data_IF_514970276190
#
_entry.id   IF_514970276190
#
_cell.length_a   1.000
_cell.length_b   1.000
_cell.length_c   1.000
_cell.angle_alpha   90.00
_cell.angle_beta   90.00
_cell.angle_gamma   90.00
#
_symmetry.space_group_name_H-M   'P 1'
#
loop_
_entity.id
_entity.type
_entity.pdbx_description
1 polymer ?
#
# COMPACT_ATOMS: atom_id res chain seq x y z
N UNK A 1 -4.74 12.96 2.59
CA UNK A 1 -4.51 12.07 1.95
C UNK A 1 -3.64 13.03 0.78
N UNK A 2 -2.65 12.67 0.29
CA UNK A 2 -1.55 12.98 -0.81
C UNK A 2 -1.38 11.75 -1.62
N UNK A 3 -1.90 12.14 -2.49
CA UNK A 3 -1.60 10.74 -3.49
C UNK A 3 -0.26 11.58 -4.74
N UNK A 4 0.49 10.53 -5.14
CA UNK A 4 1.00 10.84 -6.14
C UNK A 4 1.19 9.75 -7.66
N UNK A 5 1.23 10.55 -8.70
CA UNK A 5 1.78 10.25 -9.71
C UNK A 5 3.11 9.56 -10.30
N UNK A 6 2.83 7.96 -10.05
CA UNK A 6 4.39 7.74 -10.47
C UNK A 6 4.41 7.04 -11.73
N UNK A 7 3.46 7.04 -12.44
CA UNK A 7 3.45 6.69 -13.61
C UNK A 7 4.06 7.18 -14.92
N UNK A 8 5.44 6.47 -15.45
CA UNK A 8 6.27 6.98 -17.03
C UNK A 8 5.72 6.76 -18.07
N UNK A 9 4.55 7.97 -18.16
CA UNK A 9 4.23 7.62 -20.04
C UNK A 9 5.03 6.40 -21.02
N UNK A 10 4.40 5.27 -21.08
CA UNK A 10 4.68 4.12 -22.36
C UNK A 10 6.30 3.53 -21.45
N UNK A 11 5.82 3.28 -20.20
CA UNK A 11 6.77 2.39 -19.74
C UNK A 11 5.98 1.64 -18.23
N UNK A 12 6.65 0.59 -17.74
CA UNK A 12 5.56 -0.50 -16.86
C UNK A 12 6.19 -0.10 -15.62
N UNK A 13 7.46 0.75 -15.16
CA UNK A 13 7.80 0.91 -14.13
C UNK A 13 7.49 2.65 -13.73
N UNK A 14 7.86 2.55 -12.43
CA UNK A 14 7.89 3.95 -11.74
C UNK A 14 8.65 5.12 -11.37
N UNK A 15 8.38 6.16 -11.96
CA UNK A 15 9.35 6.96 -11.22
C UNK A 15 8.71 8.57 -10.72
N UNK A 16 9.26 8.72 -9.64
CA UNK A 16 9.24 10.72 -9.44
C UNK A 16 9.92 11.35 -9.71
N UNK A 17 9.89 12.72 -10.38
CA UNK A 17 10.77 13.56 -10.86
C UNK A 17 11.08 14.94 -9.73
N UNK A 18 11.78 15.64 -9.40
CA UNK A 18 11.79 16.75 -8.30
C UNK A 18 10.94 17.60 -8.30
N UNK A 19 9.67 18.12 -9.25
CA UNK A 19 8.88 18.51 -9.41
C UNK A 19 7.86 17.68 -8.82
N UNK A 20 7.38 16.82 -8.69
CA UNK A 20 6.73 16.17 -7.76
C UNK A 20 7.30 15.96 -6.21
N UNK A 21 8.17 15.95 -6.25
CA UNK A 21 8.83 15.32 -4.81
C UNK A 21 9.05 16.88 -4.00
N UNK A 22 9.00 18.09 -4.77
CA UNK A 22 8.91 19.40 -4.14
C UNK A 22 7.48 19.75 -3.94
N UNK A 23 6.65 19.38 -4.66
CA UNK A 23 5.09 19.97 -4.34
C UNK A 23 4.77 18.74 -2.67
N UNK A 24 5.20 17.35 -2.96
CA UNK A 24 4.86 16.40 -1.79
C UNK A 24 5.59 16.80 -0.70
N UNK A 25 7.26 17.71 -0.90
CA UNK A 25 7.53 18.45 0.71
C UNK A 25 6.51 19.81 1.01
N UNK A 26 6.12 20.40 0.25
CA UNK A 26 5.10 21.45 0.46
C UNK A 26 3.94 21.22 1.44
N UNK A 27 3.32 20.03 0.63
CA UNK A 27 2.47 19.50 1.06
C UNK A 27 2.34 18.84 2.50
N UNK A 28 3.23 18.18 3.03
CA UNK A 28 3.54 17.61 4.15
C UNK A 28 3.99 18.57 4.77
N UNK A 29 4.63 19.51 4.64
CA UNK A 29 4.94 20.98 5.44
C UNK A 29 3.44 21.20 5.69
N UNK A 30 2.77 21.51 5.35
CA UNK A 30 1.42 22.76 4.85
C UNK A 30 0.51 21.57 6.44
N UNK A 31 1.12 20.14 6.17
CA UNK A 31 0.50 19.01 6.94
C UNK A 31 0.93 18.53 8.41
N UNK A 32 1.57 19.52 8.77
CA UNK A 32 2.49 18.71 9.84
C UNK A 32 2.36 18.65 11.29
N UNK A 33 0.76 19.20 11.02
CA UNK A 33 0.40 19.00 12.18
C UNK A 33 -1.06 18.11 12.60
N UNK A 34 -1.01 17.21 11.05
CA UNK A 34 -2.45 16.50 11.05
C UNK A 34 -1.41 15.40 10.90
N UNK A 35 -2.44 14.38 10.76
CA UNK A 35 -2.12 12.54 10.12
C UNK A 35 -2.10 12.77 8.99
N UNK A 36 -0.96 12.12 8.27
CA UNK A 36 -0.65 12.00 6.46
C UNK A 36 -0.69 10.71 6.16
N UNK A 37 -1.68 10.21 4.97
CA UNK A 37 -1.20 9.15 4.42
C UNK A 37 -0.88 9.42 2.89
N UNK A 38 0.34 9.10 2.35
CA UNK A 38 1.23 9.27 1.01
C UNK A 38 0.38 7.91 0.37
N UNK A 39 0.03 8.09 -0.90
CA UNK A 39 -0.26 7.11 -2.06
C UNK A 39 0.19 7.26 -3.24
N UNK A 40 0.66 6.12 -3.71
CA UNK A 40 1.41 6.24 -5.52
C UNK A 40 1.08 4.57 -5.87
N UNK A 41 1.09 4.74 -7.09
CA UNK A 41 0.88 3.27 -7.65
C UNK A 41 1.67 1.96 -7.96
N UNK A 42 3.16 2.69 -7.57
CA UNK A 42 4.38 1.66 -7.92
C UNK A 42 5.11 1.60 -6.59
N UNK A 43 5.40 0.20 -5.89
CA UNK A 43 5.77 0.08 -4.73
C UNK A 43 7.44 0.77 -4.40
N UNK A 44 7.58 1.49 -3.66
CA UNK A 44 9.11 2.29 -3.12
C UNK A 44 9.78 1.34 -2.11
N UNK A 45 9.91 0.20 -2.44
CA UNK A 45 10.77 -1.05 -2.12
C UNK A 45 10.39 -2.16 -2.73
N UNK A 46 11.53 -3.19 -2.65
CA UNK A 46 11.20 -4.63 -3.08
C UNK A 46 10.69 -5.82 -2.34
N UNK A 47 9.80 -5.76 -3.20
CA UNK A 47 8.58 -7.27 -2.93
C UNK A 47 9.28 -8.46 -2.77
N UNK A 48 10.06 -9.00 -3.51
CA UNK A 48 11.03 -10.19 -3.19
C UNK A 48 10.45 -10.92 -4.28
N UNK A 49 9.37 -10.34 -5.69
CA UNK A 49 8.80 -10.84 -6.29
C UNK A 49 9.78 -10.23 -7.81
N UNK A 50 10.11 -11.45 -8.45
CA UNK A 50 11.76 -10.71 -9.13
C UNK A 50 11.22 -9.45 -10.33
N UNK A 51 10.04 -10.44 -11.42
CA UNK A 51 9.45 -9.26 -12.31
C UNK A 51 8.90 -8.35 -11.95
N UNK A 52 8.63 -8.34 -11.18
CA UNK A 52 7.61 -6.44 -10.39
C UNK A 52 8.69 -5.98 -9.64
N UNK A 53 9.73 -6.47 -8.94
CA UNK A 53 10.82 -5.69 -8.62
C UNK A 53 11.69 -5.09 -9.71
N UNK A 54 11.66 -5.49 -10.94
CA UNK A 54 12.14 -4.76 -12.16
C UNK A 54 11.15 -3.31 -12.31
N UNK A 55 9.98 -3.26 -11.91
CA UNK A 55 9.10 -2.24 -12.16
C UNK A 55 8.29 -1.72 -10.94
N UNK A 56 9.28 -1.79 -10.11
CA UNK A 56 9.13 -0.80 -9.11
C UNK A 56 8.88 0.37 -9.27
N UNK A 57 9.03 1.48 -8.26
CA UNK A 57 9.69 2.72 -8.32
C UNK A 57 10.82 2.73 -8.25
N UNK A 58 11.58 3.36 -9.21
CA UNK A 58 12.88 3.63 -9.45
C UNK A 58 13.65 3.99 -8.26
N UNK A 59 15.15 3.19 -8.05
CA UNK A 59 15.21 3.15 -6.64
C UNK A 59 16.01 4.45 -6.83
N UNK A 60 16.35 5.51 -7.31
CA UNK A 60 17.03 6.92 -7.08
C UNK A 60 15.66 7.57 -6.08
N UNK A 61 14.87 7.43 -7.10
CA UNK A 61 13.31 8.48 -6.83
C UNK A 61 12.83 8.06 -5.45
N UNK A 62 12.96 6.38 -5.37
CA UNK A 62 12.73 6.01 -3.96
C UNK A 62 13.84 6.30 -2.92
N UNK A 63 14.90 6.10 -3.30
CA UNK A 63 15.51 6.52 -1.93
C UNK A 63 15.80 8.26 -2.03
N UNK A 64 15.04 9.01 -2.42
CA UNK A 64 14.61 10.82 -2.71
C UNK A 64 13.43 10.77 -1.38
N UNK A 65 12.34 9.52 -1.80
CA UNK A 65 10.95 9.68 -1.23
C UNK A 65 11.34 9.29 0.50
N UNK A 66 12.16 8.12 0.09
CA UNK A 66 12.65 7.54 1.24
C UNK A 66 13.06 9.00 2.74
N UNK A 67 14.32 9.85 2.16
CA UNK A 67 14.70 10.77 2.55
C UNK A 67 13.60 11.70 2.79
N UNK A 68 12.42 12.25 2.40
CA UNK A 68 12.07 13.15 2.27
C UNK A 68 10.85 12.81 3.43
N UNK A 69 10.28 11.52 3.59
CA UNK A 69 8.82 11.43 4.61
C UNK A 69 10.01 10.77 5.74
N UNK A 70 11.07 10.89 6.12
CA UNK A 70 11.59 10.67 7.43
C UNK A 70 11.79 11.90 7.98
N UNK A 71 11.65 13.15 7.33
CA UNK A 71 11.28 14.00 7.84
C UNK A 71 9.66 14.55 8.74
N UNK A 72 9.14 13.93 8.56
CA UNK A 72 8.06 14.22 8.67
C UNK A 72 7.17 12.60 9.57
N UNK A 73 7.10 12.74 10.88
CA UNK A 73 6.68 11.62 11.75
C UNK A 73 5.52 11.41 11.80
N UNK A 74 4.63 12.31 11.59
CA UNK A 74 2.85 12.69 10.81
C UNK A 74 2.63 11.50 10.09
N UNK A 75 3.42 11.23 9.34
CA UNK A 75 2.60 10.42 8.28
C UNK A 75 2.37 8.84 8.53
N UNK A 76 1.22 8.62 8.51
CA UNK A 76 0.46 7.05 9.27
C UNK A 76 1.27 6.19 8.03
N UNK A 77 0.95 6.39 6.94
CA UNK A 77 1.14 5.23 6.08
C UNK A 77 1.23 5.92 4.76
N UNK A 78 2.48 4.99 3.92
CA UNK A 78 2.81 4.83 2.18
C UNK A 78 1.79 4.33 1.59
N UNK A 79 1.02 4.23 0.95
CA UNK A 79 0.01 3.03 0.35
C UNK A 79 0.38 2.78 -1.07
N UNK A 80 0.79 1.94 -1.62
CA UNK A 80 0.80 1.26 -3.02
C UNK A 80 0.51 0.20 -3.59
N UNK A 81 0.36 0.12 -5.08
CA UNK A 81 -0.59 -1.09 -5.60
C UNK A 81 0.40 -1.81 -6.37
N UNK A 82 -0.09 -1.54 -7.77
CA UNK A 82 0.96 -2.21 -8.68
C UNK A 82 0.87 -4.23 -8.54
N UNK A 83 2.11 -4.82 -7.69
CA UNK A 83 2.28 -6.29 -7.15
C UNK A 83 0.63 -6.86 -7.33
N UNK A 84 -0.90 -5.65 -7.25
CA UNK A 84 -1.83 -6.99 -6.62
C UNK A 84 -1.32 -7.99 -5.64
N UNK A 85 -0.67 -7.44 -4.64
CA UNK A 85 -0.81 -8.12 -3.48
C UNK A 85 -0.32 -7.67 -2.34
N UNK A 86 -1.56 -8.23 -0.93
CA UNK A 86 -0.87 -7.91 0.31
C UNK A 86 0.41 -7.64 0.58
N UNK A 87 0.89 -6.54 0.66
CA UNK A 87 2.28 -6.53 1.62
C UNK A 87 2.76 -5.18 2.34
N UNK A 88 3.31 -5.45 3.45
CA UNK A 88 3.59 -4.34 4.34
C UNK A 88 5.49 -4.73 4.40
N UNK A 89 5.83 -3.37 4.66
CA UNK A 89 7.01 -3.40 5.21
C UNK A 89 6.88 -1.95 5.58
N UNK A 90 8.42 -1.32 6.41
CA UNK A 90 9.38 -0.53 6.89
C UNK A 90 9.19 0.52 5.70
N UNK A 91 8.89 1.56 5.41
CA UNK A 91 10.09 3.10 4.56
C UNK A 91 8.96 4.48 4.90
N UNK A 92 10.32 5.01 5.06
CA UNK A 92 10.25 6.37 5.42
C UNK A 92 9.54 6.28 6.79
N UNK A 93 10.13 6.06 7.53
CA UNK A 93 10.19 6.20 8.99
C UNK A 93 9.15 5.62 9.26
N UNK A 94 8.05 5.11 8.49
CA UNK A 94 6.94 4.74 8.54
C UNK A 94 6.39 3.12 8.05
N UNK A 95 5.08 2.86 8.00
CA UNK A 95 4.48 1.65 7.41
C UNK A 95 4.62 1.69 5.78
N UNK A 96 4.87 1.37 4.73
CA UNK A 96 3.99 1.10 3.34
C UNK A 96 3.88 -0.26 3.09
N UNK A 97 2.54 -0.25 2.98
CA UNK A 97 1.43 -0.99 2.51
C UNK A 97 0.77 -1.37 1.43
N UNK A 98 1.42 -2.45 0.31
CA UNK A 98 0.60 -2.55 -1.17
C UNK A 98 -0.68 -3.53 -0.61
N UNK A 99 -1.75 -2.99 -0.96
CA UNK A 99 -3.13 -3.65 -1.46
C UNK A 99 -3.44 -4.99 -2.24
N UNK A 100 -3.91 -5.41 -2.07
CA UNK A 100 -4.60 -6.83 -3.20
C UNK A 100 -5.16 -5.85 -4.04
N UNK A 101 -5.28 -6.86 -5.32
CA UNK A 101 -6.35 -6.25 -6.37
C UNK A 101 -7.66 -6.55 -6.11
N UNK A 102 -9.36 -5.85 -6.63
CA UNK A 102 -10.42 -6.69 -6.76
C UNK A 102 -10.19 -7.69 -8.02
N UNK A 103 -9.29 -8.12 -8.62
CA UNK A 103 -9.33 -9.26 -9.69
C UNK A 103 -8.28 -10.11 -9.47
N UNK A 104 -7.33 -10.00 -10.46
CA UNK A 104 -6.16 -11.05 -10.25
C UNK A 104 -5.24 -10.54 -9.34
N UNK A 105 -4.46 -11.74 -8.75
CA UNK A 105 -3.19 -11.29 -8.49
C UNK A 105 -1.81 -11.30 -8.74
N UNK A 106 -0.96 -11.00 -8.80
CA UNK A 106 0.29 -11.18 -9.41
C UNK A 106 1.17 -13.10 -8.46
N UNK A 107 1.16 -13.91 -9.11
CA UNK A 107 1.17 -14.61 -8.31
C UNK A 107 2.76 -15.11 -7.45
N UNK A 108 2.31 -15.44 -6.36
CA UNK A 108 3.08 -15.77 -5.68
C UNK A 108 4.60 -17.05 -5.76
N UNK A 109 5.59 -16.06 -5.80
CA UNK A 109 6.62 -16.90 -6.59
C UNK A 109 7.83 -16.34 -6.08
N UNK A 110 8.84 -16.68 -4.81
CA UNK A 110 10.03 -15.77 -4.50
C UNK A 110 10.94 -16.29 -5.52
N UNK A 111 10.81 -16.82 -6.58
CA UNK A 111 12.05 -17.85 -7.05
C UNK A 111 12.65 -16.21 -7.98
N UNK A 112 14.01 -16.17 -8.10
CA UNK A 112 14.87 -15.19 -8.73
C UNK A 112 14.34 -15.46 -10.38
N UNK A 113 14.34 -16.27 -10.65
CA UNK A 113 13.97 -16.92 -12.30
C UNK A 113 12.43 -17.31 -12.13
N UNK A 114 11.56 -17.16 -11.37
CA UNK A 114 9.77 -17.21 -11.17
C UNK A 114 9.34 -16.51 -12.60
N UNK A 115 8.20 -17.35 -13.45
CA UNK A 115 8.03 -16.52 -14.65
C UNK A 115 6.87 -15.47 -14.22
N UNK A 116 6.73 -14.37 -15.39
CA UNK A 116 5.60 -13.27 -14.79
C UNK A 116 4.39 -14.86 -15.13
N UNK A 117 3.46 -14.70 -13.74
CA UNK A 117 2.42 -15.00 -13.82
C UNK A 117 1.43 -14.43 -12.79
N UNK A 118 -0.03 -14.79 -13.11
CA UNK A 118 -0.89 -14.16 -12.50
C UNK A 118 -2.20 -15.58 -12.30
N UNK A 119 -3.03 -15.10 -10.62
CA UNK A 119 -3.17 -16.12 -9.96
C UNK A 119 -4.92 -15.28 -10.17
N UNK A 120 -6.10 -16.08 -10.42
CA UNK A 120 -7.67 -16.03 -9.51
C UNK A 120 -7.50 -15.92 -8.24
N UNK A 121 -6.52 -16.03 -6.94
CA UNK A 121 -7.08 -15.38 -5.67
C UNK A 121 -8.28 -14.34 -5.65
N UNK A 122 -8.83 -14.99 -4.28
CA UNK A 122 -9.74 -13.96 -3.92
C UNK A 122 -9.59 -12.79 -4.34
N UNK A 123 -10.52 -11.74 -4.73
CA UNK A 123 -10.34 -10.79 -5.63
C UNK A 123 -10.56 -9.72 -4.06
N UNK A 124 -10.00 -8.80 -3.55
CA UNK A 124 -10.11 -8.49 -2.39
C UNK A 124 -9.62 -6.61 -2.37
N UNK A 125 -10.08 -5.85 -1.29
CA UNK A 125 -9.43 -3.88 -1.33
C UNK A 125 -8.88 -4.22 0.28
N UNK A 126 -8.46 -3.30 0.85
CA UNK A 126 -8.46 -2.28 1.74
C UNK A 126 -8.96 -1.49 2.07
N UNK A 127 -9.51 -1.05 3.27
CA UNK A 127 -10.24 -0.48 3.76
C UNK A 127 -9.44 0.26 4.98
N UNK A 128 -9.41 1.87 4.95
CA UNK A 128 -8.47 2.52 5.74
C UNK A 128 -9.42 3.43 7.05
N UNK A 129 -9.57 2.93 8.11
CA UNK A 129 -10.17 3.87 8.95
C UNK A 129 -9.63 4.63 10.07
N UNK A 130 -9.80 6.06 9.66
CA UNK A 130 -8.85 6.73 10.90
C UNK A 130 -9.45 7.47 11.81
N UNK A 131 -9.34 6.43 13.50
CA UNK A 131 -9.68 6.97 14.54
C UNK A 131 -8.70 7.89 15.30
N UNK A 132 -9.20 8.94 16.70
CA UNK A 132 -8.19 9.36 17.19
C UNK A 132 -7.83 8.37 18.42
N UNK A 133 -7.95 7.30 18.32
CA UNK A 133 -7.69 6.51 19.34
C UNK A 133 -6.55 5.78 19.05
N UNK A 134 -7.12 4.99 17.72
CA UNK A 134 -5.95 3.99 16.84
C UNK A 134 -4.53 4.83 15.95
N UNK A 135 -5.26 5.59 15.37
CA UNK A 135 -4.77 6.34 14.12
C UNK A 135 -5.61 5.93 13.20
N UNK A 136 -4.78 5.45 12.02
CA UNK A 136 -5.24 4.60 11.19
C UNK A 136 -5.12 3.09 10.99
N UNK A 137 -6.33 2.94 11.14
CA UNK A 137 -6.57 1.14 11.10
C UNK A 137 -6.80 0.75 9.40
N UNK A 138 -6.37 -0.52 9.32
CA UNK A 138 -6.06 -1.04 7.95
C UNK A 138 -6.90 -2.18 7.62
N UNK A 139 -8.09 -2.80 7.05
CA UNK A 139 -8.68 -3.49 6.94
C UNK A 139 -8.84 -4.87 5.54
N UNK A 140 -8.53 -5.59 5.43
CA UNK A 140 -8.03 -6.19 4.12
C UNK A 140 -9.77 -6.77 3.92
N UNK A 141 -10.56 -6.87 2.98
CA UNK A 141 -11.84 -7.04 2.37
C UNK A 141 -11.90 -7.82 1.45
N UNK A 142 -12.36 -9.30 1.00
CA UNK A 142 -12.35 -9.68 0.62
C UNK A 142 -13.87 -8.94 -0.59
N UNK A 143 -13.66 -9.12 -1.59
CA UNK A 143 -15.25 -9.03 -3.01
C UNK A 143 -16.13 -9.61 -3.00
N UNK A 144 -15.44 -11.21 -2.69
CA UNK A 144 -16.53 -12.35 -2.92
C UNK A 144 -17.61 -12.26 -1.53
N UNK A 145 -18.33 -12.63 -1.00
CA UNK A 145 -18.64 -13.04 0.17
C UNK A 145 -18.86 -14.53 0.54
N UNK A 146 -18.49 -14.89 1.41
CA UNK A 146 -18.39 -16.16 2.07
C UNK A 146 -20.13 -16.28 2.70
N UNK A 147 -20.31 -17.60 3.19
CA UNK A 147 -21.74 -18.11 3.52
C UNK A 147 -20.95 -17.45 5.27
N UNK A 148 -22.46 -16.82 5.89
CA UNK A 148 -22.85 -15.94 6.69
C UNK A 148 -23.54 -14.54 6.72
N UNK A 149 -22.75 -13.58 7.90
CA UNK A 149 -22.47 -14.01 8.62
C UNK A 149 -23.25 -14.98 9.31
N UNK A 150 -22.84 -15.35 10.32
CA UNK A 150 -23.31 -16.35 11.51
C UNK A 150 -23.32 -14.97 13.19
N UNK A 151 -23.82 -15.09 13.74
CA UNK A 151 -24.07 -14.47 15.10
C UNK A 151 -23.41 -15.35 16.29
N UNK A 152 -22.42 -14.56 16.55
CA UNK A 152 -21.70 -15.65 18.27
C UNK A 152 -22.70 -15.38 19.10
N UNK A 153 -22.94 -16.05 19.97
CA UNK A 153 -23.16 -16.16 20.79
C UNK A 153 -22.85 -17.08 22.26
N UNK A 154 -23.04 -16.43 23.18
CA UNK A 154 -22.60 -17.05 24.43
C UNK A 154 -23.51 -18.54 25.16
N UNK A 155 -22.52 -19.33 26.20
CA UNK A 155 -23.09 -20.35 26.11
C UNK A 155 -24.80 -20.58 27.15
N UNK A 156 -25.30 -19.45 27.58
CA UNK A 156 -26.37 -19.16 28.03
C UNK A 156 -27.61 -18.99 26.61
N UNK A 157 -27.15 -18.78 25.37
CA UNK A 157 -27.68 -18.60 24.36
C UNK A 157 -28.25 -17.23 23.92
N UNK A 158 -27.03 -15.88 24.73
CA UNK A 158 -27.53 -14.13 24.25
C UNK A 158 -26.41 -14.09 23.36
N UNK A 159 -27.02 -13.32 22.26
CA UNK A 159 -25.86 -12.17 21.48
C UNK A 159 -24.80 -12.00 22.26
N UNK A 160 -23.47 -12.22 21.44
CA UNK A 160 -22.65 -11.56 22.10
C UNK A 160 -22.18 -10.21 21.30
N UNK A 161 -22.77 -9.16 21.93
CA UNK A 161 -22.85 -7.88 22.07
C UNK A 161 -21.09 -6.61 22.50
#
# INVERSE_FOLDING_TARGET
>A
VLALDSQVPGASHGDLCDARLAWLAAQLDAARDRPVIVALHHPPFASGIGHMDALRLAPAAAAKLDALLRGHPNIERVLCGHVHRTMFTRFGGTLASAVPAPAHQVAFDLRPDAPSAFRLEPPAFAMHVHTPEAGVVSHHVYVDEGDGPYPFYEPSGELVD
#
